data_IF_830486584267
#
_entry.id   IF_830486584267
#
_cell.length_a   1.000
_cell.length_b   1.000
_cell.length_c   1.000
_cell.angle_alpha   90.00
_cell.angle_beta   90.00
_cell.angle_gamma   90.00
#
_symmetry.space_group_name_H-M   'P 1'
#
loop_
_entity.id
_entity.type
_entity.pdbx_description
1 polymer ?
#
# COMPACT_ATOMS: atom_id res chain seq x y z
N UNK A 1 -0.15 21.88 -15.75
CA UNK A 1 0.54 22.50 -15.71
C UNK A 1 0.96 23.36 -14.48
N UNK A 2 2.17 23.67 -13.79
CA UNK A 2 1.77 24.47 -12.44
C UNK A 2 2.49 25.96 -13.17
N UNK A 3 1.87 27.02 -12.33
CA UNK A 3 2.01 28.17 -12.99
C UNK A 3 2.38 29.21 -11.35
N UNK A 4 3.71 29.78 -11.38
CA UNK A 4 4.07 30.42 -10.26
C UNK A 4 3.74 32.38 -10.40
N UNK A 5 3.04 33.00 -9.70
CA UNK A 5 2.89 34.14 -10.04
C UNK A 5 3.46 35.04 -9.06
N UNK A 6 3.75 35.83 -9.68
CA UNK A 6 4.51 37.08 -8.40
C UNK A 6 3.15 38.41 -8.52
N UNK A 7 3.25 38.67 -7.44
CA UNK A 7 1.99 40.17 -7.38
C UNK A 7 2.52 41.12 -6.38
N UNK A 8 3.11 42.67 -6.53
CA UNK A 8 3.56 43.81 -6.02
C UNK A 8 3.05 44.66 -6.22
N UNK A 9 2.84 45.39 -5.07
CA UNK A 9 2.33 46.76 -5.06
C UNK A 9 2.96 47.63 -5.14
N UNK A 10 4.72 47.17 -5.09
CA UNK A 10 5.86 48.31 -5.03
C UNK A 10 6.78 47.64 -5.95
N UNK A 11 7.37 48.44 -6.42
CA UNK A 11 8.23 48.36 -7.38
C UNK A 11 9.87 48.18 -7.00
N UNK A 12 9.39 48.34 -5.45
CA UNK A 12 10.74 48.38 -4.46
C UNK A 12 11.38 46.79 -4.22
N UNK A 13 10.07 46.16 -4.30
CA UNK A 13 10.21 44.87 -3.67
C UNK A 13 10.93 43.36 -4.71
N UNK A 14 11.62 43.13 -5.14
CA UNK A 14 11.61 42.29 -6.18
C UNK A 14 11.75 40.65 -5.73
N UNK A 15 10.40 39.73 -5.87
CA UNK A 15 10.13 38.85 -5.27
C UNK A 15 10.78 37.66 -6.31
N UNK A 16 11.70 36.70 -5.03
CA UNK A 16 12.41 35.62 -5.67
C UNK A 16 12.05 34.53 -5.32
N UNK A 17 11.35 33.66 -6.34
CA UNK A 17 11.87 32.30 -6.64
C UNK A 17 13.00 31.31 -6.10
N UNK A 18 13.03 30.77 -4.85
CA UNK A 18 14.26 29.99 -5.11
C UNK A 18 14.18 28.60 -5.33
N UNK A 19 13.58 27.88 -4.97
CA UNK A 19 13.20 26.30 -4.97
C UNK A 19 11.92 25.89 -5.32
N UNK A 20 11.43 25.04 -6.00
CA UNK A 20 10.04 23.89 -5.58
C UNK A 20 10.64 22.42 -5.42
N UNK A 21 10.72 21.61 -5.18
CA UNK A 21 10.89 19.81 -4.54
C UNK A 21 9.31 19.99 -4.56
N UNK A 22 9.50 18.49 -5.67
CA UNK A 22 8.27 17.77 -6.02
C UNK A 22 9.03 16.11 -5.34
N UNK A 23 8.74 15.17 -4.80
CA UNK A 23 8.41 13.83 -4.20
C UNK A 23 7.60 13.12 -4.49
N UNK A 24 7.36 12.06 -5.23
CA UNK A 24 6.33 11.25 -5.99
C UNK A 24 6.67 9.77 -5.27
N UNK A 25 6.06 9.37 -4.83
CA UNK A 25 5.85 8.02 -3.98
C UNK A 25 4.53 7.20 -5.29
N UNK A 26 5.80 6.09 -5.68
CA UNK A 26 4.44 4.99 -6.20
C UNK A 26 3.52 4.74 -5.34
N UNK A 27 2.65 4.41 -6.09
CA UNK A 27 1.20 4.11 -5.14
C UNK A 27 0.67 2.96 -6.41
N UNK A 28 -0.27 1.64 -6.13
CA UNK A 28 -0.87 0.72 -6.42
C UNK A 28 -2.39 1.45 -6.61
N UNK A 29 -3.03 1.52 -7.68
CA UNK A 29 -4.26 2.36 -7.53
C UNK A 29 -5.56 0.77 -8.01
N UNK A 30 -6.27 0.45 -6.68
CA UNK A 30 -7.54 -0.62 -6.69
C UNK A 30 -8.84 0.02 -6.83
N UNK A 31 -9.42 -0.80 -7.94
CA UNK A 31 -10.75 0.33 -8.07
C UNK A 31 -11.81 -1.11 -7.84
N UNK A 32 -12.05 -1.14 -6.66
CA UNK A 32 -13.22 -2.36 -5.83
C UNK A 32 -14.38 -1.71 -6.60
N UNK A 33 -14.87 -2.77 -7.75
CA UNK A 33 -16.18 -2.02 -8.27
C UNK A 33 -17.87 -3.32 -7.91
N UNK A 34 -17.73 -4.24 -6.89
CA UNK A 34 -18.38 -4.51 -5.99
C UNK A 34 -19.03 -3.86 -5.26
N UNK A 35 -20.06 -4.48 -4.69
CA UNK A 35 -21.15 -3.73 -3.41
C UNK A 35 -21.03 -3.56 -2.06
N UNK A 36 -19.84 -4.72 -2.12
CA UNK A 36 -19.21 -4.49 -0.55
C UNK A 36 -17.63 -4.82 -0.82
N UNK A 37 -16.98 -4.21 0.56
CA UNK A 37 -15.67 -4.70 1.05
C UNK A 37 -15.10 -6.00 0.35
N UNK A 38 -13.91 -5.81 -0.37
CA UNK A 38 -13.32 -6.89 -0.85
C UNK A 38 -11.77 -7.58 -0.23
N UNK A 39 -11.73 -8.72 -0.19
CA UNK A 39 -10.51 -9.36 0.61
C UNK A 39 -10.01 -10.03 -0.33
N UNK A 40 -8.91 -9.67 -0.74
CA UNK A 40 -7.86 -9.90 -1.58
C UNK A 40 -7.67 -11.68 -1.02
N UNK A 41 -6.73 -12.26 -1.67
CA UNK A 41 -5.87 -13.46 -1.53
C UNK A 41 -4.33 -12.61 -1.72
N UNK A 42 -3.13 -12.54 -1.46
CA UNK A 42 -2.02 -12.27 -1.26
C UNK A 42 -0.71 -13.03 -1.80
N UNK A 43 -0.09 -12.86 -2.58
CA UNK A 43 1.46 -13.32 -2.46
C UNK A 43 2.22 -12.36 -2.17
N UNK A 44 3.46 -12.47 -1.12
CA UNK A 44 4.24 -11.52 -1.22
C UNK A 44 5.58 -12.51 -1.18
N UNK A 45 6.20 -12.47 -2.15
CA UNK A 45 8.22 -13.16 -2.33
C UNK A 45 8.96 -11.80 -2.22
N UNK A 46 9.58 -12.00 -1.13
CA UNK A 46 10.35 -10.94 -0.42
C UNK A 46 11.47 -11.13 -1.30
N UNK A 47 11.81 -9.74 -1.41
CA UNK A 47 13.79 -9.23 -1.62
C UNK A 47 14.38 -8.53 -0.76
N UNK A 48 15.59 -9.12 0.20
CA UNK A 48 16.14 -8.18 1.14
C UNK A 48 15.71 -9.18 2.58
N UNK A 49 16.26 -8.81 3.31
CA UNK A 49 15.60 -9.18 4.53
C UNK A 49 14.63 -7.60 5.51
N UNK A 50 14.03 -7.82 6.26
CA UNK A 50 13.25 -6.57 6.33
C UNK A 50 11.87 -6.73 6.34
N UNK A 51 11.24 -5.19 7.05
CA UNK A 51 9.56 -5.16 6.57
C UNK A 51 9.13 -5.17 5.36
N UNK A 52 7.58 -5.27 5.18
CA UNK A 52 6.81 -5.53 4.55
C UNK A 52 5.80 -4.62 4.80
N UNK A 53 5.08 -3.94 3.90
CA UNK A 53 3.71 -3.48 4.34
C UNK A 53 3.05 -2.56 3.34
N UNK A 54 1.66 -2.97 2.91
CA UNK A 54 0.97 -2.05 2.29
C UNK A 54 -0.27 -1.16 2.69
N UNK A 55 -0.13 0.22 3.00
CA UNK A 55 -0.73 1.17 3.29
C UNK A 55 -2.35 1.56 2.62
N UNK A 56 -3.62 1.48 2.89
CA UNK A 56 -4.36 2.12 2.36
C UNK A 56 -4.58 3.68 2.45
N UNK A 57 -3.81 4.71 1.38
CA UNK A 57 -3.93 6.16 1.79
C UNK A 57 -5.33 6.55 1.45
N UNK A 58 -5.92 6.41 0.98
CA UNK A 58 -7.76 6.54 1.04
C UNK A 58 -8.54 5.98 1.66
N UNK A 59 -8.22 5.31 2.96
CA UNK A 59 -9.47 4.52 3.81
C UNK A 59 -8.40 4.63 5.25
N UNK A 60 -8.13 6.07 5.96
CA UNK A 60 -7.50 5.74 7.20
C UNK A 60 -6.60 5.31 7.31
N UNK A 61 -5.18 5.22 6.53
CA UNK A 61 -4.09 5.00 6.35
C UNK A 61 -4.11 3.49 7.40
N UNK A 62 -4.98 2.55 7.16
CA UNK A 62 -5.01 1.28 7.46
C UNK A 62 -3.74 0.50 6.75
N UNK A 63 -2.97 -0.05 7.37
CA UNK A 63 -1.69 -0.61 7.15
C UNK A 63 -1.99 -2.15 7.48
N UNK A 64 -1.31 -3.21 6.63
CA UNK A 64 -1.42 -4.56 6.04
C UNK A 64 0.20 -4.53 6.52
N UNK A 65 0.93 -5.37 7.43
CA UNK A 65 2.57 -5.37 7.76
C UNK A 65 3.24 -6.37 8.22
N UNK A 66 3.75 -7.02 7.96
CA UNK A 66 4.90 -8.26 8.48
C UNK A 66 6.03 -7.27 8.66
N UNK A 67 6.47 -7.76 9.83
CA UNK A 67 7.83 -7.71 10.06
C UNK A 67 8.97 -8.99 10.01
N UNK A 68 10.15 -8.44 9.87
CA UNK A 68 11.41 -9.10 9.99
C UNK A 68 11.02 -10.53 8.70
N UNK A 69 10.75 -10.03 7.72
CA UNK A 69 10.50 -10.79 6.26
C UNK A 69 11.99 -11.07 5.92
N UNK A 70 12.09 -12.65 5.76
CA UNK A 70 13.61 -13.29 4.75
C UNK A 70 13.55 -12.80 3.83
N UNK A 71 14.63 -12.54 2.98
CA UNK A 71 15.01 -13.07 1.33
C UNK A 71 14.68 -14.04 0.96
N UNK A 72 14.27 -14.01 -0.48
CA UNK A 72 13.31 -15.24 -1.09
C UNK A 72 12.13 -15.82 -0.33
N UNK A 73 11.52 -15.48 0.92
CA UNK A 73 10.65 -16.41 1.11
C UNK A 73 9.29 -15.68 0.69
N UNK A 74 8.48 -16.21 0.33
CA UNK A 74 7.18 -16.32 -0.26
C UNK A 74 5.94 -16.15 0.96
N UNK A 75 5.18 -15.28 1.32
CA UNK A 75 4.00 -15.73 1.94
C UNK A 75 2.57 -15.78 1.47
N UNK A 76 2.00 -16.34 2.13
CA UNK A 76 0.60 -16.41 1.17
C UNK A 76 -0.69 -16.19 2.17
N UNK A 77 -1.79 -15.11 1.87
CA UNK A 77 -2.08 -14.66 3.10
C UNK A 77 -3.62 -14.65 2.03
N UNK A 78 -4.40 -15.35 3.13
CA UNK A 78 -5.77 -15.16 2.53
C UNK A 78 -6.80 -14.36 3.24
N UNK A 79 -7.15 -13.03 3.25
CA UNK A 79 -7.41 -12.12 3.77
C UNK A 79 -9.10 -12.32 4.40
N UNK A 80 -9.57 -13.02 3.53
CA UNK A 80 -10.88 -13.60 3.98
C UNK A 80 -10.83 -14.36 4.97
N UNK A 81 -10.59 -15.78 5.18
CA UNK A 81 -10.21 -16.54 5.85
C UNK A 81 -9.20 -16.59 7.30
N UNK A 82 -8.38 -15.08 6.93
CA UNK A 82 -7.41 -14.73 8.43
C UNK A 82 -6.48 -15.77 8.82
N UNK A 83 -6.17 -16.74 6.78
CA UNK A 83 -4.91 -17.67 6.98
C UNK A 83 -3.50 -16.96 6.12
N UNK A 84 -2.60 -17.53 7.01
CA UNK A 84 -1.18 -17.32 6.32
C UNK A 84 -0.20 -18.08 6.84
N UNK A 85 0.32 -18.53 5.43
CA UNK A 85 0.88 -19.23 4.88
C UNK A 85 2.52 -18.88 4.79
N UNK A 86 3.96 -19.64 4.74
CA UNK A 86 4.60 -19.41 4.04
C UNK A 86 5.86 -20.19 3.67
N UNK A 87 6.52 -19.93 2.77
CA UNK A 87 7.82 -21.61 2.69
C UNK A 87 8.70 -21.74 3.37
N UNK A 88 8.45 -20.83 3.97
CA UNK A 88 9.84 -21.29 5.31
C UNK A 88 8.95 -22.54 6.10
N UNK A 89 9.80 -24.14 6.72
CA UNK A 89 9.68 -24.65 7.14
C UNK A 89 9.24 -24.30 8.93
N UNK A 90 8.45 -24.99 9.49
CA UNK A 90 8.13 -24.92 10.77
C UNK A 90 7.97 -23.11 11.79
N UNK A 91 8.18 -22.20 10.72
CA UNK A 91 7.81 -20.73 10.96
C UNK A 91 6.63 -20.16 10.76
N UNK A 92 6.16 -19.36 12.27
CA UNK A 92 4.59 -18.94 12.45
C UNK A 92 4.55 -17.36 12.43
N UNK A 93 4.18 -17.55 10.69
CA UNK A 93 4.01 -15.61 10.63
C UNK A 93 3.27 -15.06 11.29
N UNK A 94 2.21 -15.54 11.94
CA UNK A 94 1.29 -14.63 13.15
C UNK A 94 1.50 -13.20 13.99
N UNK A 95 3.12 -13.78 14.18
CA UNK A 95 3.74 -13.23 15.26
C UNK A 95 4.08 -11.79 14.82
N UNK A 96 4.66 -12.02 13.43
CA UNK A 96 5.59 -11.27 13.33
C UNK A 96 4.05 -10.05 12.12
N UNK A 97 2.86 -10.45 12.38
CA UNK A 97 1.64 -9.88 11.43
C UNK A 97 0.97 -8.82 12.74
N UNK A 98 0.59 -7.56 12.22
CA UNK A 98 -0.09 -6.39 12.72
C UNK A 98 -1.19 -6.68 13.03
N UNK A 99 -1.60 -8.39 12.83
CA UNK A 99 -3.33 -8.59 12.97
C UNK A 99 -4.47 -7.66 11.94
N UNK A 100 -4.04 -7.03 11.13
CA UNK A 100 -5.04 -5.91 10.60
C UNK A 100 -4.66 -6.42 8.88
N UNK A 101 -5.99 -7.60 8.46
CA UNK A 101 -6.00 -8.33 7.04
C UNK A 101 -6.51 -6.94 6.29
N UNK A 102 -6.16 -7.42 4.62
CA UNK A 102 -5.71 -6.20 3.99
C UNK A 102 -7.55 -6.58 2.97
N UNK A 103 -8.39 -5.13 3.13
CA UNK A 103 -9.79 -4.80 2.29
C UNK A 103 -9.32 -4.10 1.81
N UNK A 104 -9.98 -4.37 0.87
CA UNK A 104 -10.64 -3.19 -0.06
C UNK A 104 -11.82 -2.77 0.01
N UNK A 105 -12.09 -1.14 0.67
CA UNK A 105 -13.86 -1.13 0.65
C UNK A 105 -13.89 -0.02 -0.82
N UNK A 106 -15.58 -0.17 -1.35
CA UNK A 106 -16.01 0.09 -2.39
C UNK A 106 -15.63 1.49 -2.63
N UNK A 107 -15.08 1.25 -4.13
CA UNK A 107 -14.80 2.31 -4.94
C UNK A 107 -12.92 2.22 -4.82
N UNK A 108 -12.36 3.70 -5.25
CA UNK A 108 -10.83 4.10 -5.26
C UNK A 108 -10.24 3.84 -3.78
N UNK A 109 -9.35 2.62 -4.17
CA UNK A 109 -8.34 2.37 -3.16
C UNK A 109 -6.43 2.74 -3.52
N UNK A 110 -6.18 3.60 -2.83
CA UNK A 110 -5.02 4.13 -3.25
C UNK A 110 -3.98 3.07 -1.98
N UNK A 111 -2.89 2.74 -2.76
CA UNK A 111 -2.17 1.60 -1.22
C UNK A 111 -0.31 2.16 -2.04
N UNK A 112 -0.15 2.80 -1.18
CA UNK A 112 1.33 2.54 -0.74
C UNK A 112 1.97 1.15 -0.26
N UNK A 113 2.84 0.63 -1.06
CA UNK A 113 3.67 -0.59 -0.72
C UNK A 113 5.15 0.24 -0.08
N UNK A 114 5.68 -0.45 0.83
CA UNK A 114 7.37 -0.04 1.81
C UNK A 114 7.74 -1.60 1.74
N UNK A 115 8.96 -1.98 1.06
CA UNK A 115 9.56 -3.19 1.42
C UNK A 115 9.90 -3.86 -0.07
N UNK A 116 10.77 -4.39 -0.32
CA UNK A 116 10.83 -4.74 -1.61
C UNK A 116 10.23 -5.85 -1.40
N UNK A 117 9.57 -6.76 -2.23
CA UNK A 117 8.74 -7.63 -2.44
C UNK A 117 8.11 -7.81 -4.07
N UNK A 118 8.19 -9.06 -4.58
CA UNK A 118 6.94 -9.14 -5.70
C UNK A 118 5.91 -9.27 -5.04
N UNK A 119 5.24 -8.88 -5.73
CA UNK A 119 3.44 -8.76 -4.93
C UNK A 119 2.32 -9.63 -6.46
N UNK A 120 1.42 -10.21 -5.86
CA UNK A 120 0.49 -10.99 -6.59
C UNK A 120 -0.72 -10.77 -5.50
N UNK A 121 -1.85 -10.13 -6.43
CA UNK A 121 -3.04 -10.57 -6.03
C UNK A 121 -4.03 -11.48 -6.69
N UNK A 122 -4.64 -12.09 -6.08
CA UNK A 122 -6.92 -12.67 -6.74
C UNK A 122 -7.58 -12.27 -5.80
N UNK A 123 -8.21 -11.56 -6.67
CA UNK A 123 -9.58 -10.83 -5.82
C UNK A 123 -10.34 -11.42 -6.55
N UNK A 124 -11.78 -11.49 -5.69
CA UNK A 124 -12.94 -11.25 -6.62
C UNK A 124 -14.30 -10.50 -6.10
N UNK A 125 -15.08 -9.26 -7.08
CA UNK A 125 -15.92 -8.46 -6.16
C UNK A 125 -16.94 -9.16 -6.08
N UNK A 126 -17.66 -8.65 -4.74
CA UNK A 126 -18.57 -9.20 -3.92
C UNK A 126 -19.61 -8.12 -4.49
N UNK A 127 -21.47 -8.55 -4.90
CA UNK A 127 -22.33 -7.64 -5.51
C UNK A 127 -23.35 -8.46 -4.57
N UNK A 128 -23.78 -7.10 -4.13
CA UNK A 128 -25.75 -7.74 -3.81
C UNK A 128 -26.31 -8.11 -4.90
N UNK A 129 -27.09 -9.57 -4.81
CA UNK A 129 -28.07 -9.48 -5.58
C UNK A 129 -29.52 -9.16 -5.51
#
# INVERSE_FOLDING_TARGET
MFRILFKTASYQFKARFKSIQFEFEPVLVFNNKGDLDCSPEIWITKYENGDFSIQNLSHHFNEFKFTELIDGETLYVNNETEDIETTLPVTYRYRNFNDNYLRFPIGKNVLRVDGKADIKFRYQFKTLQ
#
